data_IF_537289654843
#
_entry.id   IF_537289654843
#
_cell.length_a   1.000
_cell.length_b   1.000
_cell.length_c   1.000
_cell.angle_alpha   90.00
_cell.angle_beta   90.00
_cell.angle_gamma   90.00
#
_symmetry.space_group_name_H-M   'P 1'
#
loop_
_entity.id
_entity.type
_entity.pdbx_description
1 polymer ?
#
# COMPACT_ATOMS: atom_id res chain seq x y z
N UNK A 1 41.43 -7.62 -18.33
CA UNK A 1 41.65 -6.88 -17.05
C UNK A 1 40.37 -6.04 -17.06
N UNK A 2 39.41 -6.01 -16.04
CA UNK A 2 38.42 -5.46 -15.31
C UNK A 2 38.57 -4.45 -15.02
N UNK A 3 38.10 -3.38 -15.72
CA UNK A 3 38.12 -1.61 -15.26
C UNK A 3 37.58 -1.32 -14.15
N UNK A 4 37.67 -0.89 -12.86
CA UNK A 4 37.26 -1.31 -11.35
C UNK A 4 36.19 0.09 -11.25
N UNK A 5 36.58 0.91 -12.41
CA UNK A 5 35.97 2.31 -12.72
C UNK A 5 34.18 2.41 -12.50
N UNK A 6 33.80 1.29 -13.47
CA UNK A 6 32.64 1.29 -13.90
C UNK A 6 31.83 1.20 -13.25
N UNK A 7 31.69 0.32 -12.23
CA UNK A 7 30.64 -0.65 -11.07
C UNK A 7 30.54 0.76 -10.19
N UNK A 8 31.30 1.64 -9.67
CA UNK A 8 30.80 2.74 -8.88
C UNK A 8 29.82 3.59 -9.30
N UNK A 9 30.11 3.80 -10.81
CA UNK A 9 29.11 4.90 -11.53
C UNK A 9 27.81 4.14 -11.44
N UNK A 10 27.73 2.82 -11.28
CA UNK A 10 26.06 2.67 -11.35
C UNK A 10 25.57 2.29 -10.37
N UNK A 11 26.13 1.83 -9.12
CA UNK A 11 25.85 2.23 -7.48
C UNK A 11 25.55 3.49 -7.10
N UNK A 12 25.78 4.82 -7.42
CA UNK A 12 25.80 5.83 -7.20
C UNK A 12 24.57 5.93 -7.74
N UNK A 13 24.34 5.94 -9.46
CA UNK A 13 23.30 5.87 -10.03
C UNK A 13 22.18 5.44 -9.50
N UNK A 14 22.28 4.18 -8.91
CA UNK A 14 20.78 3.15 -8.45
C UNK A 14 20.70 3.99 -7.24
N UNK A 15 21.59 4.06 -6.21
CA UNK A 15 20.94 5.09 -5.12
C UNK A 15 20.25 6.51 -5.63
N UNK A 16 20.71 7.09 -6.54
CA UNK A 16 20.01 8.59 -6.80
C UNK A 16 18.38 8.15 -7.30
N UNK A 17 18.42 6.97 -8.07
CA UNK A 17 17.16 6.79 -8.75
C UNK A 17 16.12 5.96 -7.58
N UNK A 18 16.42 5.70 -6.59
CA UNK A 18 15.78 4.96 -5.37
C UNK A 18 15.67 6.56 -4.58
N UNK A 19 16.11 7.23 -4.59
CA UNK A 19 15.99 8.50 -3.31
C UNK A 19 15.21 9.50 -4.32
N UNK A 20 15.06 9.46 -5.39
CA UNK A 20 14.61 10.50 -6.39
C UNK A 20 12.85 10.56 -6.35
N UNK A 21 12.10 9.36 -6.21
CA UNK A 21 10.80 9.47 -5.84
C UNK A 21 10.69 9.97 -4.25
N UNK A 22 11.45 9.81 -3.00
CA UNK A 22 10.99 10.44 -2.09
C UNK A 22 11.38 11.97 -2.05
N UNK A 23 12.35 12.38 -2.67
CA UNK A 23 12.63 14.28 -2.46
C UNK A 23 11.38 14.56 -3.75
N UNK A 24 11.15 14.26 -4.47
CA UNK A 24 9.67 14.38 -5.69
C UNK A 24 8.31 14.36 -4.72
N UNK A 25 8.37 13.61 -3.50
CA UNK A 25 6.97 13.53 -3.02
C UNK A 25 6.36 14.49 -2.67
N UNK A 26 7.20 15.63 -2.24
CA UNK A 26 6.82 16.95 -1.22
C UNK A 26 6.30 18.20 -2.22
N UNK A 27 6.71 17.67 -3.45
CA UNK A 27 6.80 18.94 -4.72
C UNK A 27 5.48 18.60 -5.80
N UNK A 28 5.80 17.41 -6.32
CA UNK A 28 5.17 16.59 -7.52
C UNK A 28 4.97 15.09 -6.74
N UNK A 29 3.76 15.00 -6.69
CA UNK A 29 3.60 13.42 -6.19
C UNK A 29 3.41 12.25 -7.39
N UNK A 30 2.55 13.25 -8.45
CA UNK A 30 2.60 12.56 -9.49
C UNK A 30 3.58 11.93 -10.53
N UNK A 31 4.50 13.12 -10.65
CA UNK A 31 6.49 12.74 -10.62
C UNK A 31 6.66 11.80 -10.15
N UNK A 32 6.78 11.76 -8.81
CA UNK A 32 7.63 10.75 -7.54
C UNK A 32 6.55 9.18 -8.11
N UNK A 33 5.38 9.03 -8.49
CA UNK A 33 4.79 8.18 -8.98
C UNK A 33 5.26 7.32 -9.98
N UNK A 34 5.56 8.38 -10.91
CA UNK A 34 6.17 8.25 -12.53
C UNK A 34 7.30 7.79 -12.17
N UNK A 35 8.37 8.36 -11.78
CA UNK A 35 10.00 7.91 -11.19
C UNK A 35 9.87 6.65 -10.37
N UNK A 36 8.81 6.43 -9.59
CA UNK A 36 8.92 5.03 -8.72
C UNK A 36 8.56 3.90 -10.04
N UNK A 37 7.61 3.89 -10.99
CA UNK A 37 6.92 3.27 -11.76
C UNK A 37 8.26 2.74 -13.22
N UNK A 38 8.94 3.78 -13.38
CA UNK A 38 10.06 3.91 -14.49
C UNK A 38 10.89 3.01 -14.07
N UNK A 39 11.46 2.90 -12.31
CA UNK A 39 12.79 2.59 -11.40
C UNK A 39 11.96 0.63 -11.56
N UNK A 40 10.94 0.15 -11.19
CA UNK A 40 10.73 -0.82 -11.36
C UNK A 40 11.03 -1.46 -12.51
N UNK A 41 10.40 -1.17 -13.43
CA UNK A 41 10.37 -1.62 -14.68
C UNK A 41 11.64 -1.47 -15.11
N UNK A 42 12.93 -0.89 -14.90
CA UNK A 42 13.92 -0.71 -15.20
C UNK A 42 14.80 -1.85 -14.03
N UNK A 43 14.61 -1.64 -12.85
CA UNK A 43 14.94 -2.88 -11.53
C UNK A 43 14.30 -3.75 -11.01
N UNK A 44 13.79 -4.78 -11.55
CA UNK A 44 12.63 -5.91 -11.04
C UNK A 44 12.93 -6.59 -9.99
N UNK A 45 14.55 -6.35 -9.85
CA UNK A 45 14.90 -7.19 -8.72
C UNK A 45 15.05 -6.34 -7.38
N UNK A 46 14.88 -5.21 -7.63
CA UNK A 46 14.97 -4.19 -6.24
C UNK A 46 13.38 -3.65 -5.99
N UNK A 47 12.45 -4.00 -6.67
CA UNK A 47 10.96 -3.59 -6.68
C UNK A 47 10.42 -3.33 -5.31
N UNK A 48 10.90 -4.84 -4.63
CA UNK A 48 10.66 -5.02 -3.29
C UNK A 48 10.81 -4.09 -2.20
N UNK A 49 11.80 -3.08 -2.36
CA UNK A 49 12.24 -1.90 -1.39
C UNK A 49 10.84 -1.04 -1.65
N UNK A 50 10.75 -0.45 -2.66
CA UNK A 50 9.08 0.29 -2.82
C UNK A 50 7.95 -0.04 -2.64
N UNK A 51 7.82 -1.70 -2.73
CA UNK A 51 6.78 -2.11 -2.92
C UNK A 51 5.70 -1.68 -1.28
N UNK A 52 6.84 -1.87 -0.27
CA UNK A 52 6.74 -1.38 1.14
C UNK A 52 5.74 -0.17 1.44
N UNK A 53 5.77 1.08 0.13
CA UNK A 53 6.22 2.32 0.83
C UNK A 53 4.79 2.86 -0.40
N UNK A 54 5.04 2.44 -2.00
CA UNK A 54 4.79 3.07 -2.99
C UNK A 54 3.57 1.43 -3.25
N UNK A 55 2.54 1.94 -3.73
CA UNK A 55 1.32 1.18 -5.05
C UNK A 55 2.08 0.44 -6.30
N UNK A 56 1.89 -0.90 -6.33
CA UNK A 56 2.79 -1.75 -7.15
C UNK A 56 1.79 -1.51 -8.75
N UNK A 57 0.79 -0.88 -8.65
CA UNK A 57 0.43 -0.62 -10.16
C UNK A 57 0.85 0.48 -10.45
N UNK A 58 0.34 1.90 -9.93
CA UNK A 58 0.66 3.50 -10.21
C UNK A 58 1.43 3.93 -9.58
N UNK A 59 2.66 3.45 -8.96
CA UNK A 59 3.75 4.17 -8.00
C UNK A 59 3.32 5.16 -6.98
N UNK A 60 2.37 5.44 -7.02
CA UNK A 60 1.88 6.07 -5.83
C UNK A 60 2.36 5.89 -4.31
N UNK A 61 2.66 6.91 -3.57
CA UNK A 61 3.16 7.21 -2.45
C UNK A 61 1.74 6.42 -1.41
N UNK A 62 2.05 6.25 -0.13
CA UNK A 62 0.86 5.32 -0.16
C UNK A 62 0.57 5.72 2.05
N UNK A 63 1.31 6.19 1.96
CA UNK A 63 1.55 6.58 3.84
C UNK A 63 1.21 7.73 4.24
N UNK A 64 1.14 8.97 3.38
CA UNK A 64 0.90 10.21 2.92
C UNK A 64 -0.73 10.38 3.11
N UNK A 65 -2.08 9.33 3.34
CA UNK A 65 -3.09 9.54 3.57
C UNK A 65 -3.88 8.99 1.98
N UNK A 66 -2.75 8.82 0.96
CA UNK A 66 -3.22 8.27 -0.56
C UNK A 66 -3.32 6.57 -0.14
N UNK A 67 -3.45 5.74 1.18
CA UNK A 67 -4.20 4.52 0.87
C UNK A 67 -3.99 4.05 2.14
N UNK A 68 -4.81 3.11 2.63
CA UNK A 68 -4.95 2.72 3.73
C UNK A 68 -4.26 1.16 4.41
N UNK A 69 -3.51 0.73 5.02
CA UNK A 69 -3.06 -0.22 5.30
C UNK A 69 -3.96 -0.77 6.52
N UNK A 70 -4.75 -2.30 6.70
CA UNK A 70 -5.67 -2.95 7.52
C UNK A 70 -5.33 -4.05 8.04
N UNK A 71 -5.70 -4.96 9.11
CA UNK A 71 -5.65 -5.89 9.95
C UNK A 71 -6.48 -6.89 9.55
N UNK A 72 -7.05 -7.80 7.85
CA UNK A 72 -7.96 -8.57 8.03
C UNK A 72 -7.77 -9.72 8.42
N UNK A 73 -8.98 -10.85 8.92
CA UNK A 73 -8.70 -12.32 9.11
C UNK A 73 -9.85 -12.59 7.78
N UNK A 74 -8.61 -13.31 6.74
CA UNK A 74 -9.24 -14.42 5.88
C UNK A 74 -9.78 -15.75 6.52
N UNK A 75 -10.54 -16.13 6.01
CA UNK A 75 -11.00 -17.45 6.25
C UNK A 75 -10.97 -17.86 4.96
N UNK A 76 -9.47 -19.32 5.11
CA UNK A 76 -9.13 -19.83 4.25
C UNK A 76 -10.19 -20.90 3.23
N UNK A 77 -10.20 -20.36 1.71
CA UNK A 77 -11.05 -21.51 2.02
C UNK A 77 -10.81 -23.40 0.89
N UNK A 78 -9.64 -23.81 1.69
CA UNK A 78 -9.08 -25.01 1.84
C UNK A 78 -10.29 -26.11 1.85
N UNK A 79 -10.74 -27.16 1.08
CA UNK A 79 -12.02 -27.89 1.09
C UNK A 79 -11.67 -28.85 1.28
N UNK A 80 -10.33 -29.12 2.28
CA UNK A 80 -9.82 -31.00 2.29
C UNK A 80 -9.52 -30.76 3.63
N UNK A 81 -9.55 -29.40 4.55
CA UNK A 81 -9.03 -30.30 5.69
C UNK A 81 -9.80 -30.27 6.77
N UNK A 82 -10.75 -31.39 7.30
CA UNK A 82 -11.71 -31.11 8.49
C UNK A 82 -10.99 -30.79 9.59
N UNK A 83 -9.68 -30.20 9.80
CA UNK A 83 -8.77 -29.47 11.03
C UNK A 83 -9.58 -28.18 11.33
N UNK A 84 -9.89 -27.60 12.43
CA UNK A 84 -10.26 -26.66 12.97
C UNK A 84 -10.20 -25.28 12.53
N UNK A 85 -11.03 -24.24 12.11
CA UNK A 85 -10.80 -22.93 12.01
C UNK A 85 -9.89 -22.11 11.21
N UNK A 86 -8.52 -22.63 11.02
CA UNK A 86 -7.71 -21.29 10.64
C UNK A 86 -7.78 -20.64 9.57
N UNK A 87 -8.02 -19.47 10.70
CA UNK A 87 -8.18 -18.09 10.23
C UNK A 87 -6.88 -17.66 9.64
N UNK A 88 -6.38 -16.94 8.51
CA UNK A 88 -5.18 -16.23 8.17
C UNK A 88 -5.23 -15.34 8.13
N UNK A 89 -4.40 -14.25 9.51
CA UNK A 89 -4.37 -12.77 9.22
C UNK A 89 -3.63 -12.36 7.90
N UNK A 90 -3.86 -11.26 6.82
CA UNK A 90 -3.47 -10.82 6.15
C UNK A 90 -3.37 -9.29 6.48
N UNK A 91 -2.14 -8.49 5.93
CA UNK A 91 -2.38 -6.76 5.82
C UNK A 91 -2.90 -6.46 4.64
N UNK A 92 -3.91 -5.83 4.59
CA UNK A 92 -4.40 -5.65 3.64
C UNK A 92 -4.05 -3.98 3.01
N UNK A 93 -3.25 -3.73 2.25
CA UNK A 93 -3.14 -2.25 1.56
C UNK A 93 -3.99 -2.01 0.67
N UNK A 94 -4.47 -0.79 0.61
CA UNK A 94 -5.50 -0.31 -0.65
C UNK A 94 -4.57 1.18 -1.34
N UNK A 95 -4.49 1.60 -2.48
CA UNK A 95 -4.16 2.43 -2.91
C UNK A 95 -5.37 3.47 -3.17
N UNK A 96 -5.76 4.89 -2.56
CA UNK A 96 -7.01 5.22 -2.82
C UNK A 96 -6.29 6.18 -4.10
N UNK A 97 -5.68 6.36 -4.72
CA UNK A 97 -5.21 6.83 -6.13
C UNK A 97 -5.35 5.89 -7.27
N UNK A 98 -5.70 4.66 -7.42
CA UNK A 98 -5.87 4.24 -8.22
C UNK A 98 -7.30 2.29 -8.16
N UNK A 99 -7.03 2.50 -6.62
CA UNK A 99 -8.19 1.14 -6.40
C UNK A 99 -6.93 0.17 -6.07
N UNK A 100 -6.26 -0.06 -6.45
CA UNK A 100 -5.31 -1.44 -6.40
C UNK A 100 -5.33 -1.63 -4.51
N UNK A 101 -5.63 -2.99 -4.21
CA UNK A 101 -5.14 -3.67 -2.98
C UNK A 101 -4.13 -5.18 -3.43
N UNK A 102 -3.57 -5.17 -2.37
CA UNK A 102 -2.74 -6.35 -2.09
C UNK A 102 -2.44 -6.38 -0.81
N UNK A 103 -3.08 -7.94 -0.72
CA UNK A 103 -3.29 -8.77 0.51
C UNK A 103 -2.15 -9.56 0.88
N UNK A 104 -0.83 -9.20 2.01
CA UNK A 104 0.24 -9.62 2.61
C UNK A 104 0.34 -10.50 3.85
N UNK A 105 -0.01 -11.98 3.48
CA UNK A 105 0.00 -13.24 4.35
C UNK A 105 1.27 -12.63 5.84
N UNK A 106 0.28 -12.60 6.50
CA UNK A 106 1.49 -12.32 8.10
C UNK A 106 1.58 -13.44 8.63
N UNK A 107 2.52 -14.18 8.68
CA UNK A 107 3.09 -15.49 9.03
C UNK A 107 2.70 -15.42 10.67
N UNK A 108 1.96 -16.68 10.92
CA UNK A 108 1.81 -16.58 12.02
C UNK A 108 2.79 -17.22 13.27
N UNK A 109 4.04 -17.83 12.65
CA UNK A 109 4.39 -18.83 13.28
C UNK A 109 5.72 -18.15 14.16
N UNK A 110 5.83 -16.89 14.56
CA UNK A 110 6.73 -16.76 15.51
C UNK A 110 6.06 -16.91 16.81
N UNK A 111 6.53 -18.51 17.10
CA UNK A 111 6.21 -19.42 18.58
C UNK A 111 7.84 -18.96 19.22
N UNK A 112 8.71 -18.22 18.66
CA UNK A 112 9.82 -17.43 19.42
C UNK A 112 9.99 -16.29 18.92
N UNK A 113 10.13 -15.15 20.01
CA UNK A 113 10.59 -13.89 19.80
C UNK A 113 11.84 -13.78 19.26
N UNK A 114 11.60 -14.67 17.61
CA UNK A 114 12.74 -13.75 17.02
C UNK A 114 12.86 -12.20 17.41
N UNK A 115 14.22 -11.93 17.36
CA UNK A 115 14.61 -10.71 17.53
C UNK A 115 14.22 -9.80 16.35
N UNK A 116 13.26 -8.49 16.65
CA UNK A 116 12.84 -7.43 15.74
C UNK A 116 13.66 -7.95 14.14
N UNK A 117 13.34 -8.05 12.92
CA UNK A 117 14.02 -7.75 11.97
C UNK A 117 14.00 -6.29 11.95
N UNK A 118 15.98 -6.24 12.22
CA UNK A 118 16.38 -4.84 12.09
C UNK A 118 15.70 -3.77 11.73
N UNK A 119 15.23 -3.22 12.02
CA UNK A 119 14.52 -1.95 10.93
C UNK A 119 16.20 -1.35 10.82
N UNK A 120 16.23 -1.05 9.22
CA UNK A 120 17.47 -0.90 8.84
C UNK A 120 17.89 0.38 9.21
N UNK A 121 18.41 0.48 10.58
CA UNK A 121 19.46 1.70 10.99
C UNK A 121 20.34 1.16 10.07
N UNK A 122 20.25 2.72 9.02
CA UNK A 122 21.00 3.28 8.19
C UNK A 122 22.71 3.15 9.20
N UNK A 123 23.52 2.06 9.11
CA UNK A 123 24.92 2.38 9.60
C UNK A 123 25.13 3.88 9.61
N UNK A 124 25.42 4.64 10.78
CA UNK A 124 25.94 5.38 10.69
C UNK A 124 27.17 5.51 10.07
N UNK A 125 27.43 5.59 8.59
CA UNK A 125 28.44 6.36 7.86
C UNK A 125 29.30 7.09 8.67
N UNK A 126 30.26 7.40 9.04
CA UNK A 126 31.04 8.35 9.93
C UNK A 126 31.81 8.85 8.59
N UNK A 127 30.91 9.57 7.67
CA UNK A 127 30.91 10.55 6.33
C UNK A 127 32.04 11.87 7.48
N UNK A 128 33.39 11.57 7.87
CA UNK A 128 34.22 12.87 8.18
C UNK A 128 32.75 13.78 7.84
N UNK A 129 32.87 14.91 8.29
CA UNK A 129 33.18 16.66 7.57
C UNK A 129 34.21 17.20 7.28
N UNK A 130 34.81 16.70 6.35
CA UNK A 130 35.97 17.65 5.87
C UNK A 130 35.40 19.01 5.73
N UNK A 131 35.33 19.53 6.36
CA UNK A 131 34.60 21.41 5.95
C UNK A 131 35.31 21.70 4.39
N UNK A 132 34.98 21.10 3.39
CA UNK A 132 35.35 21.87 2.07
C UNK A 132 34.46 23.40 2.19
N UNK A 133 35.26 24.69 2.55
CA UNK A 133 34.99 25.70 2.19
C UNK A 133 34.06 26.01 1.19
N UNK A 134 32.97 26.93 1.45
CA UNK A 134 31.71 27.75 0.38
C UNK A 134 32.71 28.38 -0.28
N UNK A 135 32.87 28.53 -1.70
CA UNK A 135 33.20 28.77 -2.65
C UNK A 135 32.10 29.23 -3.59
N UNK A 136 31.26 30.27 -3.15
CA UNK A 136 30.51 31.38 -3.82
C UNK A 136 30.55 31.03 -5.38
N UNK A 137 29.50 30.26 -6.13
CA UNK A 137 29.33 30.84 -8.05
C UNK A 137 28.90 32.10 -8.11
N UNK A 138 30.04 32.42 -8.47
CA UNK A 138 29.44 34.47 -9.43
C UNK A 138 28.51 34.00 -10.24
N UNK A 139 28.04 35.26 -9.93
CA UNK A 139 26.60 35.71 -10.83
C UNK A 139 26.93 35.25 -12.65
N UNK A 140 26.44 33.77 -12.67
CA UNK A 140 26.10 33.83 -14.55
C UNK A 140 25.23 34.16 -14.72
N UNK A 141 25.25 35.53 -15.94
CA UNK A 141 24.45 35.86 -16.39
C UNK A 141 23.30 34.76 -17.13
N UNK A 142 21.97 35.18 -17.03
CA UNK A 142 20.90 34.40 -17.46
C UNK A 142 20.55 34.70 -19.26
N UNK A 143 21.02 33.86 -20.07
CA UNK A 143 20.86 33.70 -21.41
C UNK A 143 19.34 34.09 -21.64
N UNK A 144 18.33 34.97 -21.79
CA UNK A 144 16.91 35.20 -22.11
C UNK A 144 17.03 34.02 -23.17
N UNK A 145 16.21 32.96 -22.61
CA UNK A 145 15.41 32.05 -23.91
C UNK A 145 14.27 32.47 -24.45
N UNK A 146 14.54 33.36 -25.71
CA UNK A 146 12.98 33.15 -26.50
C UNK A 146 12.41 32.34 -26.28
N UNK A 147 11.07 32.97 -25.85
CA UNK A 147 9.52 32.11 -26.40
C UNK A 147 9.66 31.56 -27.37
N UNK A 148 9.10 30.37 -27.17
CA UNK A 148 8.03 29.60 -29.06
C UNK A 148 6.85 29.97 -28.92
N UNK A 149 6.40 30.52 -29.47
CA UNK A 149 4.93 30.98 -29.84
C UNK A 149 3.29 30.09 -29.36
N UNK A 150 2.67 29.94 -29.24
CA UNK A 150 1.45 29.28 -29.01
C UNK A 150 0.60 29.49 -29.60
N UNK A 151 0.87 28.34 -30.73
CA UNK A 151 -0.25 27.82 -32.16
C UNK A 151 -1.48 27.03 -31.02
N UNK A 152 -2.67 28.20 -31.53
CA UNK A 152 -3.98 27.55 -31.08
C UNK A 152 -4.34 26.74 -32.39
N UNK A 153 -5.48 26.21 -32.61
CA UNK A 153 -6.65 25.42 -32.41
C UNK A 153 -7.29 23.94 -32.38
N UNK A 154 -8.22 23.41 -31.58
CA UNK A 154 -9.20 22.52 -32.01
C UNK A 154 -9.44 21.43 -33.08
N UNK A 155 -8.78 20.10 -32.80
CA UNK A 155 -9.63 19.13 -33.06
C UNK A 155 -10.25 18.13 -32.57
N UNK A 156 -11.83 18.31 -33.00
CA UNK A 156 -12.76 17.11 -31.70
C UNK A 156 -12.64 16.02 -32.26
N UNK A 157 -11.46 15.21 -31.93
CA UNK A 157 -11.33 14.06 -31.41
C UNK A 157 -12.16 12.83 -30.80
N UNK A 158 -13.15 12.43 -31.77
CA UNK A 158 -14.22 11.18 -31.62
C UNK A 158 -14.20 10.64 -30.13
N UNK A 159 -15.22 10.45 -29.92
CA UNK A 159 -15.77 9.07 -29.08
C UNK A 159 -15.63 7.86 -29.13
N UNK A 160 -14.39 7.68 -28.41
CA UNK A 160 -13.91 6.11 -28.16
C UNK A 160 -14.91 5.41 -27.44
N UNK A 161 -15.85 4.94 -27.71
CA UNK A 161 -16.63 4.04 -26.97
C UNK A 161 -15.61 3.30 -25.82
N UNK A 162 -15.99 2.93 -24.90
CA UNK A 162 -15.67 1.78 -23.78
C UNK A 162 -15.71 0.71 -24.33
N UNK A 163 -14.61 -0.61 -24.76
CA UNK A 163 -14.79 -1.71 -24.90
C UNK A 163 -16.11 -2.69 -24.29
N UNK A 164 -17.30 -2.57 -24.11
CA UNK A 164 -18.66 -3.66 -23.43
C UNK A 164 -17.70 -4.67 -23.70
N UNK A 165 -16.94 -5.02 -22.33
CA UNK A 165 -16.82 -6.37 -21.90
C UNK A 165 -18.04 -7.03 -21.56
N UNK A 166 -18.12 -8.16 -22.27
CA UNK A 166 -19.83 -9.07 -22.09
C UNK A 166 -19.05 -9.95 -20.74
N UNK A 167 -19.47 -9.57 -19.57
CA UNK A 167 -19.44 -10.28 -18.35
C UNK A 167 -20.83 -11.36 -18.41
N UNK A 168 -20.60 -12.34 -18.72
CA UNK A 168 -22.06 -13.47 -19.09
C UNK A 168 -22.21 -13.64 -17.22
N UNK A 169 -23.72 -13.59 -17.36
CA UNK A 169 -24.35 -13.96 -16.79
C UNK A 169 -24.06 -14.96 -15.54
N UNK A 170 -23.70 -14.32 -14.46
CA UNK A 170 -23.79 -15.10 -12.89
C UNK A 170 -24.88 -13.99 -12.06
N UNK A 171 -26.09 -13.56 -12.87
CA UNK A 171 -26.54 -12.81 -11.64
C UNK A 171 -28.05 -13.14 -11.31
N UNK A 172 -27.69 -14.35 -9.96
CA UNK A 172 -28.78 -15.02 -9.21
C UNK A 172 -28.41 -15.29 -7.93
N UNK A 173 -28.59 -13.78 -7.30
CA UNK A 173 -28.16 -13.75 -6.03
C UNK A 173 -28.33 -12.45 -4.93
N UNK A 174 -28.44 -11.18 -5.80
CA UNK A 174 -27.96 -9.89 -5.42
C UNK A 174 -29.36 -9.30 -5.47
N UNK A 175 -30.55 -9.87 -5.63
CA UNK A 175 -31.57 -9.39 -4.86
C UNK A 175 -32.20 -9.76 -3.79
N UNK A 176 -31.00 -10.08 -2.77
CA UNK A 176 -31.64 -10.06 -1.35
C UNK A 176 -32.04 -8.94 -0.94
N UNK A 177 -33.54 -8.31 -0.84
CA UNK A 177 -34.04 -7.41 -0.65
C UNK A 177 -33.47 -7.47 0.66
N UNK A 178 -33.65 -5.60 1.02
CA UNK A 178 -33.45 -4.91 2.58
C UNK A 178 -33.91 -5.82 3.49
N UNK A 179 -35.47 -6.20 3.14
CA UNK A 179 -36.14 -7.33 3.79
C UNK A 179 -35.60 -8.47 4.77
N UNK A 180 -34.89 -9.46 4.16
CA UNK A 180 -34.01 -10.15 4.07
C UNK A 180 -33.18 -9.84 5.16
N UNK A 181 -32.42 -8.45 4.96
CA UNK A 181 -31.72 -8.22 5.92
C UNK A 181 -31.68 -7.53 7.26
N UNK A 182 -33.35 -6.91 7.36
CA UNK A 182 -34.06 -6.54 8.33
C UNK A 182 -34.50 -7.86 9.09
N UNK A 183 -34.90 -8.58 8.68
CA UNK A 183 -35.62 -9.78 8.63
C UNK A 183 -34.35 -10.65 9.53
N UNK A 184 -33.13 -10.65 9.36
CA UNK A 184 -32.08 -11.23 9.83
C UNK A 184 -31.94 -10.34 11.44
N UNK A 185 -31.35 -9.60 10.87
CA UNK A 185 -31.01 -8.65 11.74
C UNK A 185 -31.99 -8.83 13.31
N UNK A 186 -33.44 -8.71 12.73
CA UNK A 186 -34.27 -8.86 14.33
C UNK A 186 -34.15 -10.09 14.52
N UNK A 187 -33.89 -11.39 13.87
CA UNK A 187 -33.60 -12.51 14.61
C UNK A 187 -32.20 -12.71 15.00
N UNK A 188 -31.25 -11.92 15.26
CA UNK A 188 -29.94 -11.61 15.66
C UNK A 188 -30.29 -10.79 17.13
N UNK A 189 -31.13 -9.92 17.26
CA UNK A 189 -31.32 -9.63 18.21
C UNK A 189 -32.29 -10.54 19.54
N UNK A 190 -33.62 -11.35 19.11
CA UNK A 190 -33.76 -12.10 19.84
C UNK A 190 -33.09 -12.78 20.08
N UNK A 191 -32.05 -13.97 19.35
CA UNK A 191 -31.04 -14.60 20.37
C UNK A 191 -30.08 -14.15 21.25
N UNK A 192 -29.97 -12.66 20.90
CA UNK A 192 -29.15 -12.09 22.09
C UNK A 192 -29.82 -11.90 23.41
N UNK A 193 -31.25 -11.33 23.06
CA UNK A 193 -32.08 -10.90 24.41
C UNK A 193 -32.21 -12.38 24.98
N UNK A 194 -32.08 -13.59 24.11
CA UNK A 194 -32.40 -14.99 24.94
C UNK A 194 -31.14 -15.59 25.52
N UNK A 195 -29.59 -14.58 25.12
CA UNK A 195 -28.30 -14.92 26.27
C UNK A 195 -28.51 -14.48 26.96
N UNK A 196 -29.19 -12.84 27.35
CA UNK A 196 -29.27 -12.08 28.09
C UNK A 196 -30.01 -12.02 29.07
N UNK A 197 -30.69 -12.81 29.08
CA UNK A 197 -31.91 -13.30 30.40
C UNK A 197 -31.11 -14.42 30.91
N UNK A 198 -30.45 -15.61 30.65
CA UNK A 198 -30.08 -16.64 31.22
C UNK A 198 -28.69 -16.16 31.93
N UNK A 199 -27.57 -15.09 31.21
CA UNK A 199 -26.72 -14.58 31.71
C UNK A 199 -27.11 -13.57 33.28
N UNK A 200 -28.15 -12.86 33.22
CA UNK A 200 -28.36 -12.04 34.16
C UNK A 200 -28.67 -12.90 35.44
N UNK A 201 -28.78 -14.15 35.30
CA UNK A 201 -28.75 -14.94 36.39
C UNK A 201 -27.87 -15.47 37.05
N UNK A 202 -26.37 -15.23 36.21
CA UNK A 202 -25.81 -15.60 36.91
C UNK A 202 -24.04 -14.69 37.02
N UNK A 203 -23.92 -13.44 36.94
CA UNK A 203 -23.04 -12.43 36.50
C UNK A 203 -23.09 -11.67 37.79
N UNK A 204 -24.05 -11.28 38.81
CA UNK A 204 -23.60 -10.78 40.09
C UNK A 204 -24.21 -11.05 41.37
N UNK A 205 -25.36 -11.93 41.48
CA UNK A 205 -26.12 -12.13 42.24
C UNK A 205 -25.61 -13.32 43.07
N UNK A 206 -24.74 -14.52 42.13
CA UNK A 206 -23.88 -15.35 42.80
C UNK A 206 -22.43 -14.93 43.43
N UNK A 207 -22.17 -13.58 43.33
CA UNK A 207 -21.08 -13.34 44.00
C UNK A 207 -21.15 -12.55 45.82
N UNK A 208 -22.98 -12.62 45.37
CA UNK A 208 -23.04 -12.20 46.65
C UNK A 208 -23.68 -12.77 47.72
N UNK A 209 -24.06 -14.46 47.16
CA UNK A 209 -24.26 -15.68 48.36
C UNK A 209 -23.28 -16.52 48.58
N UNK A 210 -21.84 -15.63 48.55
CA UNK A 210 -20.58 -16.64 49.02
C UNK A 210 -20.03 -16.10 49.77
N UNK A 211 -20.78 -14.89 50.81
CA UNK A 211 -20.53 -14.04 51.72
C UNK A 211 -20.93 -14.39 53.12
#
# INVERSE_FOLDING_TARGET
MNSPGLEQSVFATRKYRVSLPYTLLSISPSLAALHTTRFRRLHPETSNVLNCSHCEQCGAYVFDGQGSTLLVRQKRKNKRSKSSSHFQRVSRRTCHVCGFTVDTPISSRATSPARHPLICDPEPTKTDMSSAESHHPSKQDTPSTSQPTPALPLGPQSSGQPPSHNSKKNKTKAARTLQDMLERDRRREEVRKAHDVNESRGGLIAFLQDL
#
